data_IF_642984791615
#
_entry.id   IF_642984791615
#
_cell.length_a   1.000
_cell.length_b   1.000
_cell.length_c   1.000
_cell.angle_alpha   90.00
_cell.angle_beta   90.00
_cell.angle_gamma   90.00
#
_symmetry.space_group_name_H-M   'P 1'
#
loop_
_entity.id
_entity.type
_entity.pdbx_description
1 polymer ?
#
# COMPACT_ATOMS: atom_id res chain seq x y z
N UNK A 1 -23.24 24.58 24.38
CA UNK A 1 -23.80 23.87 22.85
C UNK A 1 -21.98 23.53 22.58
N UNK A 2 -21.21 22.93 22.52
CA UNK A 2 -20.32 22.41 22.45
C UNK A 2 -20.02 20.78 22.84
N UNK A 3 -20.02 20.82 23.99
CA UNK A 3 -20.38 19.02 24.31
C UNK A 3 -22.17 18.79 24.73
N UNK A 4 -22.96 19.28 23.84
CA UNK A 4 -24.37 18.40 24.05
C UNK A 4 -23.94 17.21 23.03
N UNK A 5 -25.16 16.70 23.89
CA UNK A 5 -25.89 15.02 23.41
C UNK A 5 -26.03 14.89 22.33
N UNK A 6 -26.46 16.31 21.38
CA UNK A 6 -26.62 16.13 20.20
C UNK A 6 -25.80 15.92 18.57
N UNK A 7 -24.38 16.64 19.79
CA UNK A 7 -22.80 16.45 18.98
C UNK A 7 -22.42 15.07 19.06
N UNK A 8 -22.98 14.25 19.59
CA UNK A 8 -22.37 12.77 20.39
C UNK A 8 -21.95 12.19 19.17
N UNK A 9 -23.03 11.77 18.08
CA UNK A 9 -22.50 11.39 17.05
C UNK A 9 -21.55 11.73 16.01
N UNK A 10 -21.46 13.01 16.11
CA UNK A 10 -20.24 13.47 15.30
C UNK A 10 -19.13 12.91 15.81
N UNK A 11 -18.92 13.32 17.42
CA UNK A 11 -17.74 12.97 18.27
C UNK A 11 -17.19 11.25 18.63
N UNK A 12 -18.28 10.06 18.16
CA UNK A 12 -18.13 8.83 18.09
C UNK A 12 -17.35 8.55 16.25
N UNK A 13 -18.05 9.19 15.63
CA UNK A 13 -17.44 8.93 14.01
C UNK A 13 -15.74 9.69 13.94
N UNK A 14 -16.14 10.66 14.93
CA UNK A 14 -14.09 11.55 14.65
C UNK A 14 -13.49 10.47 15.62
N UNK A 15 -13.89 10.23 16.27
CA UNK A 15 -12.96 9.33 17.82
C UNK A 15 -13.07 8.09 16.87
N UNK A 16 -13.79 7.31 15.69
CA UNK A 16 -13.53 5.96 15.18
C UNK A 16 -12.27 6.19 13.82
N UNK A 17 -12.63 7.35 13.40
CA UNK A 17 -11.53 7.73 12.26
C UNK A 17 -10.12 8.24 12.68
N UNK A 18 -9.63 8.71 14.13
CA UNK A 18 -9.09 8.74 14.72
C UNK A 18 -8.19 7.30 15.41
N UNK A 19 -9.20 6.53 15.50
CA UNK A 19 -8.77 5.14 16.27
C UNK A 19 -7.87 4.28 14.87
N UNK A 20 -8.97 4.63 13.97
CA UNK A 20 -8.24 4.21 12.61
C UNK A 20 -7.53 4.61 11.98
N UNK A 21 -6.94 5.55 11.79
CA UNK A 21 -5.42 6.23 11.40
C UNK A 21 -4.02 5.61 12.72
N UNK A 22 -4.51 5.84 14.08
CA UNK A 22 -4.04 5.27 14.88
C UNK A 22 -3.14 3.61 14.49
N UNK A 23 -4.81 3.39 14.36
CA UNK A 23 -4.31 1.47 14.10
C UNK A 23 -3.53 1.38 12.70
N UNK A 24 -3.65 2.40 11.93
CA UNK A 24 -2.67 2.59 10.30
C UNK A 24 -1.27 2.94 11.18
N UNK A 25 -0.75 3.84 11.68
CA UNK A 25 0.31 4.28 12.06
C UNK A 25 0.82 3.44 13.12
N UNK A 26 0.22 2.55 13.71
CA UNK A 26 0.77 1.50 14.84
C UNK A 26 1.54 0.37 14.02
N UNK A 27 0.59 0.10 13.03
CA UNK A 27 0.68 -1.47 12.15
C UNK A 27 1.37 -1.05 11.05
N UNK A 28 2.38 0.03 10.92
CA UNK A 28 3.42 0.08 10.15
C UNK A 28 2.91 0.49 8.24
N UNK A 29 1.57 0.28 7.81
CA UNK A 29 1.13 1.05 6.80
C UNK A 29 1.18 0.84 5.44
N UNK A 30 1.67 -0.90 5.24
CA UNK A 30 2.32 -1.08 4.18
C UNK A 30 2.51 -2.60 3.69
N UNK A 31 1.96 -3.20 5.15
CA UNK A 31 2.62 -4.55 5.13
C UNK A 31 1.34 -5.54 5.03
N UNK A 32 0.65 -6.13 4.18
CA UNK A 32 -0.67 -6.90 3.67
C UNK A 32 -0.16 -8.69 4.17
N UNK A 33 0.20 -8.29 5.58
CA UNK A 33 0.59 -9.83 6.50
C UNK A 33 0.63 -8.87 8.13
N UNK A 34 -0.81 -8.59 8.20
CA UNK A 34 -1.20 -8.16 9.66
C UNK A 34 -1.54 -9.57 9.81
N UNK A 35 -0.40 -10.40 10.50
CA UNK A 35 -0.63 -11.25 11.96
C UNK A 35 -0.79 -10.29 13.15
N UNK A 36 -1.94 -9.62 13.31
CA UNK A 36 -2.01 -9.43 14.37
C UNK A 36 -1.90 -10.06 15.36
N UNK A 37 -1.36 -11.01 16.11
CA UNK A 37 -1.26 -11.67 17.58
C UNK A 37 -2.08 -10.94 18.09
N UNK A 38 -3.50 -11.20 17.98
CA UNK A 38 -4.19 -10.42 19.19
C UNK A 38 -5.03 -11.49 19.08
N UNK A 39 -5.48 -12.76 20.18
CA UNK A 39 -6.95 -13.40 20.24
C UNK A 39 -8.01 -12.92 20.38
N UNK A 40 -8.42 -12.31 18.98
CA UNK A 40 -9.79 -12.05 19.01
C UNK A 40 -9.89 -12.89 17.67
N UNK A 41 -10.76 -13.53 17.71
CA UNK A 41 -11.14 -14.66 16.62
C UNK A 41 -12.01 -13.98 16.08
N UNK A 42 -12.08 -12.87 15.12
CA UNK A 42 -12.87 -12.49 13.98
C UNK A 42 -12.42 -13.20 12.70
N UNK A 43 -12.71 -13.98 12.16
CA UNK A 43 -12.43 -15.01 10.85
C UNK A 43 -12.93 -13.75 9.83
N UNK A 44 -12.32 -12.64 9.49
CA UNK A 44 -12.55 -11.91 7.83
C UNK A 44 -11.83 -12.06 7.02
N UNK A 45 -11.86 -13.69 6.49
CA UNK A 45 -10.82 -13.86 5.45
C UNK A 45 -11.57 -13.13 4.00
N UNK A 46 -10.85 -12.13 4.09
CA UNK A 46 -11.17 -11.37 3.02
C UNK A 46 -10.18 -10.99 1.82
N UNK A 47 -10.28 -12.09 1.14
CA UNK A 47 -9.32 -11.99 -0.57
C UNK A 47 -9.25 -11.00 -0.74
N UNK A 48 -9.53 -9.87 -1.07
CA UNK A 48 -9.47 -8.46 -1.72
C UNK A 48 -8.55 -8.60 -2.97
N UNK A 49 -8.60 -9.27 -3.38
CA UNK A 49 -7.49 -9.67 -4.25
C UNK A 49 -7.67 -8.31 -5.29
N UNK A 50 -6.54 -7.60 -5.59
CA UNK A 50 -6.20 -6.18 -6.05
C UNK A 50 -7.88 -6.55 -7.69
N UNK A 51 -8.69 -5.75 -7.36
CA UNK A 51 -9.71 -5.86 -8.66
C UNK A 51 -9.22 -4.46 -9.24
N UNK A 52 -8.62 -5.12 -10.28
CA UNK A 52 -8.13 -3.95 -11.81
C UNK A 52 -9.50 -3.37 -12.17
N UNK A 53 -10.41 -2.39 -11.07
CA UNK A 53 -11.35 -2.20 -12.09
C UNK A 53 -10.93 -0.99 -13.32
N UNK A 54 -10.03 -1.67 -14.21
CA UNK A 54 -9.98 -0.45 -15.56
C UNK A 54 -11.60 -0.23 -15.73
N UNK A 55 -11.35 1.27 -15.19
CA UNK A 55 -12.37 2.39 -15.11
C UNK A 55 -12.08 3.34 -16.56
N UNK A 56 -12.14 2.85 -17.90
CA UNK A 56 -12.64 3.08 -18.60
C UNK A 56 -14.06 3.36 -18.60
N UNK A 57 -15.13 4.13 -18.21
CA UNK A 57 -16.22 4.41 -17.92
C UNK A 57 -17.20 5.49 -18.89
N UNK A 58 -17.35 4.76 -20.34
CA UNK A 58 -18.27 5.35 -21.05
C UNK A 58 -19.56 5.58 -20.57
N UNK A 59 -19.84 7.07 -20.93
CA UNK A 59 -21.66 7.08 -20.30
C UNK A 59 -22.71 6.65 -20.48
N UNK A 60 -23.14 5.98 -19.67
CA UNK A 60 -23.86 4.82 -20.27
C UNK A 60 -25.02 4.33 -18.44
N UNK A 61 -25.70 5.24 -18.18
CA UNK A 61 -26.78 4.99 -17.96
C UNK A 61 -27.25 3.92 -16.29
N UNK A 62 -26.66 2.99 -16.66
CA UNK A 62 -26.81 1.96 -15.10
C UNK A 62 -25.42 2.41 -14.31
N UNK A 63 -26.36 2.40 -12.94
CA UNK A 63 -25.54 2.54 -11.59
C UNK A 63 -25.02 1.31 -11.66
N UNK A 64 -23.93 1.18 -12.12
CA UNK A 64 -22.63 -0.31 -11.79
C UNK A 64 -21.76 0.69 -10.34
N UNK A 65 -22.35 -1.06 -9.42
CA UNK A 65 -21.66 -0.71 -7.92
C UNK A 65 -20.24 -0.55 -7.86
N UNK A 66 -19.85 -0.98 -9.34
CA UNK A 66 -18.30 -0.83 -9.34
C UNK A 66 -17.39 0.47 -9.22
N UNK A 67 -18.22 1.31 -10.41
CA UNK A 67 -18.14 2.69 -10.28
C UNK A 67 -18.43 3.70 -9.18
N UNK A 68 -19.22 3.20 -8.58
CA UNK A 68 -19.95 3.82 -6.79
C UNK A 68 -18.31 3.51 -6.21
N UNK A 69 -18.10 2.57 -5.66
CA UNK A 69 -17.09 2.25 -5.25
C UNK A 69 -15.57 2.66 -6.06
N UNK A 70 -15.23 2.62 -7.02
CA UNK A 70 -14.52 3.08 -7.79
C UNK A 70 -13.99 4.74 -6.96
N UNK A 71 -15.11 5.42 -7.46
CA UNK A 71 -15.87 6.98 -7.00
C UNK A 71 -15.37 7.22 -5.71
N UNK A 72 -15.79 6.58 -4.71
CA UNK A 72 -15.37 6.17 -3.34
C UNK A 72 -14.02 6.17 -2.68
N UNK A 73 -12.87 5.41 -3.78
CA UNK A 73 -11.50 5.48 -3.82
C UNK A 73 -11.10 4.22 -3.48
N UNK A 74 -12.04 3.28 -3.55
CA UNK A 74 -11.49 2.29 -3.33
C UNK A 74 -11.10 1.06 -4.26
N UNK A 75 -9.74 0.50 -4.01
CA UNK A 75 -8.87 0.15 -5.33
C UNK A 75 -7.88 1.20 -5.72
N UNK A 76 -7.59 2.57 -4.80
CA UNK A 76 -6.75 3.08 -4.93
C UNK A 76 -5.91 3.52 -3.81
N UNK A 77 -6.24 3.28 -2.71
CA UNK A 77 -5.71 3.63 -1.14
C UNK A 77 -6.16 2.33 -0.10
N UNK A 78 -5.86 2.29 0.64
CA UNK A 78 -6.15 0.89 1.86
C UNK A 78 -7.20 1.20 2.24
N UNK A 79 -8.38 0.20 2.39
CA UNK A 79 -9.87 0.50 2.64
C UNK A 79 -9.51 1.24 3.78
N UNK A 80 -9.07 0.79 5.09
CA UNK A 80 -8.91 1.34 6.31
C UNK A 80 -8.67 2.79 6.61
N UNK A 81 -7.81 3.57 5.60
CA UNK A 81 -7.16 5.22 5.48
C UNK A 81 -8.15 5.33 4.88
N UNK A 82 -9.07 4.97 4.18
CA UNK A 82 -10.37 5.91 3.32
C UNK A 82 -11.54 5.98 4.11
N UNK A 83 -11.84 4.91 4.85
CA UNK A 83 -12.51 4.90 6.39
C UNK A 83 -12.84 5.24 7.19
N UNK A 84 -11.05 6.19 7.48
CA UNK A 84 -10.43 6.63 8.69
C UNK A 84 -10.94 8.20 8.72
N UNK A 85 -10.27 8.55 7.08
CA UNK A 85 -10.84 10.37 6.81
C UNK A 85 -12.64 9.87 6.33
N UNK A 86 -12.97 9.38 5.71
CA UNK A 86 -14.34 9.81 5.74
C UNK A 86 -14.95 9.95 7.42
N UNK A 87 -14.57 9.07 8.53
CA UNK A 87 -15.65 8.85 9.32
C UNK A 87 -14.87 10.39 10.08
N UNK A 88 -13.62 10.91 10.28
CA UNK A 88 -13.11 11.96 10.31
C UNK A 88 -13.92 13.46 9.85
N UNK A 89 -13.90 13.41 8.48
CA UNK A 89 -14.85 14.32 7.85
C UNK A 89 -16.11 14.24 8.22
N UNK A 90 -16.85 13.14 8.40
CA UNK A 90 -18.34 13.23 8.89
C UNK A 90 -18.31 13.73 10.39
N UNK A 91 -17.16 13.36 11.60
CA UNK A 91 -17.21 14.26 12.27
C UNK A 91 -17.09 15.35 12.40
N UNK A 92 -16.08 16.27 11.70
CA UNK A 92 -15.64 17.33 11.91
C UNK A 92 -16.97 18.22 11.21
N UNK A 93 -17.41 18.00 10.04
CA UNK A 93 -18.05 18.76 9.23
C UNK A 93 -19.71 18.74 9.77
N UNK A 94 -19.94 17.47 10.40
CA UNK A 94 -21.06 17.13 11.14
C UNK A 94 -21.11 18.55 11.97
N UNK A 95 -20.58 18.20 13.41
CA UNK A 95 -20.07 18.99 14.00
C UNK A 95 -20.11 20.48 13.87
N UNK A 96 -19.13 21.09 12.91
CA UNK A 96 -19.75 22.49 12.84
C UNK A 96 -20.90 22.54 12.11
N UNK A 97 -21.35 22.13 11.23
CA UNK A 97 -22.79 22.21 10.82
C UNK A 97 -23.84 22.67 12.01
N UNK A 98 -23.92 20.84 12.82
CA UNK A 98 -24.29 20.99 13.93
C UNK A 98 -24.33 22.62 15.14
N UNK A 99 -23.33 22.83 14.76
CA UNK A 99 -22.88 23.85 16.02
C UNK A 99 -23.28 25.33 15.39
N UNK A 100 -22.94 25.48 14.39
CA UNK A 100 -23.00 27.01 13.19
C UNK A 100 -24.69 27.11 13.11
N UNK A 101 -25.43 26.01 12.86
CA UNK A 101 -26.60 25.83 12.31
C UNK A 101 -27.47 26.14 14.20
N UNK A 102 -26.56 25.47 14.98
CA UNK A 102 -27.41 25.65 16.70
C UNK A 102 -27.42 27.45 16.51
N UNK A 103 -25.84 27.69 16.45
CA UNK A 103 -25.65 29.09 16.86
C UNK A 103 -26.37 30.23 16.22
N UNK A 104 -27.06 30.16 14.97
CA UNK A 104 -27.99 31.29 13.87
C UNK A 104 -29.15 30.44 14.57
N UNK A 105 -29.64 29.60 14.96
CA UNK A 105 -31.31 29.17 14.96
C UNK A 105 -31.07 29.41 16.50
N UNK A 106 -30.53 29.45 17.56
CA UNK A 106 -30.57 29.53 18.76
C UNK A 106 -31.06 28.57 19.72
N UNK A 107 -31.43 27.40 18.91
CA UNK A 107 -31.00 25.85 19.15
C UNK A 107 -30.42 24.96 18.25
N UNK A 108 -29.65 24.06 18.73
CA UNK A 108 -29.64 22.60 17.97
C UNK A 108 -30.45 21.74 17.74
N UNK A 109 -30.34 21.57 16.14
CA UNK A 109 -30.68 20.42 15.57
C UNK A 109 -30.92 19.48 16.02
N UNK A 110 -32.13 19.06 16.11
CA UNK A 110 -32.72 17.65 16.63
C UNK A 110 -33.94 16.92 15.96
N UNK A 111 -33.47 15.62 16.14
CA UNK A 111 -34.71 14.71 15.31
C UNK A 111 -34.49 15.08 13.90
N UNK A 112 -35.65 14.89 12.57
CA UNK A 112 -35.48 14.47 11.35
C UNK A 112 -34.38 16.14 10.83
N UNK A 113 -34.31 17.47 11.35
CA UNK A 113 -33.18 18.40 10.96
C UNK A 113 -31.53 17.93 11.00
N UNK A 114 -31.79 17.31 12.75
CA UNK A 114 -30.21 16.70 12.85
C UNK A 114 -29.42 15.71 11.54
N UNK A 115 -30.83 14.60 11.31
CA UNK A 115 -30.96 13.66 10.22
C UNK A 115 -30.17 14.27 9.34
N UNK A 116 -31.20 15.37 8.37
CA UNK A 116 -30.55 16.32 7.43
C UNK A 116 -29.17 16.64 7.90
N UNK A 117 -28.47 17.54 8.54
CA UNK A 117 -27.32 17.63 8.76
C UNK A 117 -26.42 16.65 8.57
N UNK A 118 -26.43 15.34 9.19
CA UNK A 118 -25.75 14.69 9.25
C UNK A 118 -25.83 13.79 7.51
N UNK A 119 -27.05 13.98 6.68
CA UNK A 119 -26.92 13.34 5.57
C UNK A 119 -26.16 13.92 4.92
N UNK A 120 -26.09 15.53 5.22
CA UNK A 120 -25.55 16.83 4.21
C UNK A 120 -23.81 16.41 5.00
N UNK A 121 -23.41 16.00 6.05
CA UNK A 121 -22.32 15.97 6.37
C UNK A 121 -21.24 14.82 5.41
N UNK A 122 -22.54 13.92 5.51
CA UNK A 122 -22.02 12.54 4.66
C UNK A 122 -22.10 12.72 3.58
N UNK A 123 -22.65 13.03 2.64
CA UNK A 123 -22.68 13.18 1.04
C UNK A 123 -21.16 14.17 0.97
N UNK A 124 -21.28 15.48 1.44
CA UNK A 124 -19.83 16.08 1.02
C UNK A 124 -18.64 15.47 1.99
N UNK A 125 -18.79 14.51 2.98
CA UNK A 125 -17.10 13.85 3.19
C UNK A 125 -17.05 12.96 2.24
N UNK A 126 -17.80 11.88 1.75
CA UNK A 126 -17.45 10.57 0.82
C UNK A 126 -16.90 11.79 -0.54
N UNK A 127 -17.73 12.97 -0.81
CA UNK A 127 -17.44 13.97 -2.22
C UNK A 127 -15.87 14.23 -1.88
N UNK A 128 -15.34 14.54 -0.82
CA UNK A 128 -14.12 15.47 -0.73
C UNK A 128 -13.44 14.04 -0.33
N UNK A 129 -13.35 12.80 0.59
CA UNK A 129 -12.61 11.81 0.83
C UNK A 129 -12.68 10.77 -0.76
N UNK A 130 -13.37 10.86 -1.69
CA UNK A 130 -13.26 10.41 -2.87
C UNK A 130 -12.40 11.33 -3.55
N UNK A 131 -12.46 12.49 -3.48
CA UNK A 131 -11.15 13.39 -4.11
C UNK A 131 -9.85 13.53 -3.40
N UNK A 132 -9.86 12.95 -2.11
CA UNK A 132 -8.13 12.84 -1.40
C UNK A 132 -7.93 11.55 -1.57
N UNK A 133 -8.59 10.44 -1.76
CA UNK A 133 -8.41 8.82 -2.23
C UNK A 133 -7.32 9.17 -3.07
N UNK A 134 -7.32 9.82 -3.87
CA UNK A 134 -6.24 9.62 -5.63
C UNK A 134 -5.14 10.35 -4.86
N UNK A 135 -4.69 11.23 -4.31
CA UNK A 135 -3.96 11.86 -4.12
C UNK A 135 -3.02 10.73 -2.81
N UNK A 136 -3.37 10.36 -2.14
CA UNK A 136 -2.88 9.75 -1.06
C UNK A 136 -2.40 7.74 -1.70
N UNK A 137 -3.87 7.73 -2.80
CA UNK A 137 -3.36 6.80 -3.54
C UNK A 137 -1.64 5.98 -3.93
N UNK A 138 -1.97 6.82 -4.57
CA UNK A 138 -0.04 7.38 -5.62
C UNK A 138 0.70 7.48 -4.21
N UNK A 139 0.65 8.30 -3.22
CA UNK A 139 1.75 8.18 -2.34
C UNK A 139 2.02 6.88 -1.36
N UNK A 140 0.67 6.36 -1.37
CA UNK A 140 1.37 5.35 -0.91
C UNK A 140 1.77 3.85 -1.23
N UNK A 141 1.26 3.85 -3.00
CA UNK A 141 1.73 3.02 -4.01
C UNK A 141 3.14 3.22 -4.17
N UNK A 142 3.71 4.25 -4.14
CA UNK A 142 5.18 4.83 -3.98
C UNK A 142 6.05 4.03 -3.18
N UNK A 143 5.07 3.93 -1.45
CA UNK A 143 6.31 3.35 -0.54
C UNK A 143 5.79 2.15 -0.94
N UNK A 144 4.61 1.10 -0.97
CA UNK A 144 4.78 -0.12 -1.33
C UNK A 144 5.77 -0.96 -2.84
N UNK A 145 5.87 0.26 -4.11
CA UNK A 145 6.57 -0.27 -4.59
C UNK A 145 8.07 -0.10 -4.23
N UNK A 146 8.71 0.62 -3.05
CA UNK A 146 9.91 0.70 -2.22
C UNK A 146 9.85 -0.49 -1.93
N UNK A 147 8.76 -1.29 -1.40
CA UNK A 147 8.73 -2.50 -0.39
C UNK A 147 9.10 -3.90 -1.48
N UNK A 148 8.25 -3.82 -2.61
CA UNK A 148 8.52 -4.87 -3.80
C UNK A 148 9.34 -5.08 -4.06
N UNK A 149 10.39 -6.42 -3.62
CA UNK A 149 11.47 -6.56 -3.55
C UNK A 149 11.90 -6.85 -4.98
N UNK A 150 11.16 -7.43 -5.95
CA UNK A 150 10.88 -7.67 -7.22
C UNK A 150 11.74 -6.52 -7.77
N UNK A 151 11.35 -5.24 -7.50
CA UNK A 151 12.15 -4.09 -7.94
C UNK A 151 13.67 -3.90 -8.48
N UNK A 152 14.73 -4.59 -7.34
CA UNK A 152 15.71 -5.15 -7.71
C UNK A 152 16.46 -5.99 -8.97
N UNK A 153 14.97 -7.12 -9.30
CA UNK A 153 15.39 -7.98 -10.40
C UNK A 153 16.42 -6.89 -11.31
N UNK A 154 17.07 -7.38 -12.36
CA UNK A 154 17.77 -6.66 -13.44
C UNK A 154 18.53 -5.56 -12.81
N UNK A 155 19.01 -4.87 -11.56
CA UNK A 155 19.62 -3.98 -11.32
C UNK A 155 21.01 -4.45 -11.17
N UNK A 156 21.97 -3.89 -11.04
CA UNK A 156 23.49 -3.89 -11.00
C UNK A 156 23.56 -3.14 -9.35
N UNK A 157 24.33 -4.27 -8.84
CA UNK A 157 24.94 -3.53 -7.74
C UNK A 157 26.27 -4.35 -7.32
N UNK A 158 27.06 -3.65 -6.25
CA UNK A 158 28.46 -3.91 -5.88
C UNK A 158 28.67 -5.32 -4.36
N UNK A 159 29.09 -5.96 -4.33
CA UNK A 159 29.35 -6.84 -3.89
C UNK A 159 30.15 -6.45 -2.15
N UNK A 160 29.64 -6.29 -1.19
CA UNK A 160 30.04 -5.92 0.21
C UNK A 160 30.76 -6.55 0.85
N UNK A 161 29.61 -7.81 1.22
CA UNK A 161 30.57 -9.05 1.81
C UNK A 161 31.69 -9.35 1.12
N UNK A 162 33.00 -10.47 2.15
CA UNK A 162 33.63 -11.12 1.85
C UNK A 162 33.85 -12.06 0.00
N UNK A 163 32.74 -12.69 -0.15
CA UNK A 163 32.37 -13.63 -1.28
C UNK A 163 30.70 -13.59 -0.94
N UNK A 164 30.11 -14.39 -2.01
CA UNK A 164 28.86 -14.60 -2.02
C UNK A 164 28.93 -16.20 -2.07
N UNK A 165 28.20 -16.76 -1.14
CA UNK A 165 28.10 -18.28 -1.26
C UNK A 165 27.03 -18.96 -2.28
N UNK A 166 26.95 -19.85 -2.39
CA UNK A 166 26.19 -21.22 -3.54
C UNK A 166 24.82 -21.04 -1.87
N UNK A 167 23.43 -20.87 -2.73
CA UNK A 167 22.21 -21.11 -2.25
C UNK A 167 22.14 -22.39 -1.18
N UNK A 168 23.02 -23.14 -1.59
CA UNK A 168 23.46 -24.83 -0.96
C UNK A 168 23.97 -24.85 0.02
N UNK A 169 24.59 -23.92 0.67
CA UNK A 169 25.50 -24.08 1.89
C UNK A 169 24.74 -22.80 2.90
N UNK A 170 23.81 -22.82 2.97
CA UNK A 170 22.96 -22.17 3.93
C UNK A 170 23.63 -20.47 4.75
N UNK A 171 24.42 -20.05 3.75
CA UNK A 171 24.95 -19.00 4.46
C UNK A 171 24.54 -17.58 3.11
N UNK A 172 24.25 -16.50 3.87
CA UNK A 172 23.90 -14.90 3.18
C UNK A 172 25.36 -14.46 2.73
N UNK A 173 25.28 -13.92 1.83
CA UNK A 173 26.00 -12.48 1.40
C UNK A 173 25.22 -11.50 1.20
N UNK A 174 26.21 -10.40 1.14
CA UNK A 174 25.56 -8.92 1.29
C UNK A 174 26.01 -8.54 0.24
N UNK A 175 25.26 -7.69 -0.88
CA UNK A 175 25.15 -6.71 -2.36
C UNK A 175 24.68 -5.28 -2.15
N UNK A 176 25.34 -4.19 -2.18
CA UNK A 176 24.76 -2.95 -2.27
C UNK A 176 24.38 -2.93 -3.51
N UNK A 177 22.86 -2.69 -3.87
CA UNK A 177 21.97 -2.60 -5.33
C UNK A 177 21.77 -1.13 -5.29
N UNK A 178 21.57 -0.47 -6.35
CA UNK A 178 21.40 0.74 -6.41
C UNK A 178 19.40 0.35 -7.45
N UNK A 179 18.63 0.50 -6.80
CA UNK A 179 17.10 0.61 -7.23
C UNK A 179 16.97 1.68 -8.69
N UNK A 180 16.22 1.21 -9.68
CA UNK A 180 15.56 2.16 -10.71
C UNK A 180 15.24 3.34 -9.92
N UNK A 181 14.83 3.47 -9.30
CA UNK A 181 14.31 4.78 -8.46
C UNK A 181 16.15 5.79 -7.75
N UNK A 182 17.05 5.03 -7.74
CA UNK A 182 17.82 5.37 -7.49
C UNK A 182 18.54 5.37 -6.07
N UNK A 183 17.15 4.35 -5.38
CA UNK A 183 18.14 4.00 -3.57
C UNK A 183 18.63 3.04 -3.59
N UNK A 184 20.03 3.76 -2.36
CA UNK A 184 21.13 2.56 -2.20
C UNK A 184 20.49 1.49 -1.16
N UNK A 185 20.49 0.18 -1.29
CA UNK A 185 19.57 -0.78 -0.48
C UNK A 185 20.71 -2.10 -0.54
N UNK A 186 20.95 -2.10 0.35
CA UNK A 186 21.90 -3.31 1.02
C UNK A 186 21.26 -4.89 1.12
N UNK A 187 21.11 -6.11 0.19
CA UNK A 187 20.34 -6.85 0.43
C UNK A 187 20.87 -8.40 0.58
N UNK A 188 20.36 -9.56 1.25
CA UNK A 188 20.82 -10.47 1.10
C UNK A 188 20.96 -11.39 0.03
N UNK A 189 22.35 -11.72 -0.55
CA UNK A 189 22.39 -12.18 -1.83
C UNK A 189 22.99 -13.98 -1.85
N UNK A 190 22.68 -14.68 -2.24
CA UNK A 190 23.12 -15.84 -3.03
C UNK A 190 23.29 -16.54 -4.54
N UNK A 191 24.39 -17.05 -4.41
CA UNK A 191 24.76 -17.58 -6.21
C UNK A 191 23.58 -18.63 -6.53
N UNK A 192 23.51 -19.13 -7.52
CA UNK A 192 22.28 -20.18 -7.96
C UNK A 192 23.93 -21.17 -8.24
N UNK A 193 23.12 -22.60 -7.95
CA UNK A 193 24.13 -23.41 -7.97
C UNK A 193 24.59 -24.35 -9.50
N UNK A 194 24.43 -23.21 -10.91
CA UNK A 194 24.89 -23.14 -11.78
C UNK A 194 25.94 -22.03 -12.03
N UNK A 195 26.01 -21.15 -11.12
CA UNK A 195 26.97 -20.12 -11.20
C UNK A 195 28.61 -20.69 -11.13
N UNK A 196 29.58 -20.00 -12.15
CA UNK A 196 30.96 -20.68 -12.06
C UNK A 196 31.53 -19.82 -10.90
N UNK A 197 30.99 -18.59 -11.86
CA UNK A 197 32.33 -17.42 -10.92
C UNK A 197 31.48 -16.92 -9.17
N UNK A 198 32.57 -17.14 -8.52
CA UNK A 198 31.93 -16.04 -7.42
C UNK A 198 32.33 -15.21 -6.84
N UNK A 199 32.02 -14.27 -6.94
CA UNK A 199 31.95 -12.58 -6.89
C UNK A 199 32.50 -12.71 -5.10
N UNK A 200 33.56 -12.00 -5.03
CA UNK A 200 34.06 -11.49 -3.72
C UNK A 200 33.70 -9.53 -3.94
N UNK A 201 33.96 -8.88 -2.74
CA UNK A 201 34.13 -8.00 -2.11
C UNK A 201 34.68 -6.74 -2.86
N UNK A 202 33.82 -5.81 -3.33
CA UNK A 202 33.96 -4.84 -4.37
C UNK A 202 33.16 -5.50 -5.98
N UNK A 203 33.32 -6.75 -6.33
CA UNK A 203 33.22 -6.87 -7.85
C UNK A 203 31.56 -6.55 -8.34
N UNK A 204 30.82 -6.32 -9.64
CA UNK A 204 29.87 -5.61 -10.28
C UNK A 204 28.99 -6.98 -9.94
N UNK A 205 27.72 -7.38 -9.49
CA UNK A 205 26.74 -8.55 -9.52
C UNK A 205 25.59 -8.23 -10.38
N UNK A 206 24.61 -9.00 -10.71
CA UNK A 206 23.42 -8.58 -11.69
C UNK A 206 22.56 -9.23 -10.53
N UNK A 207 21.48 -8.60 -10.22
CA UNK A 207 20.46 -9.79 -9.55
C UNK A 207 19.21 -10.18 -10.52
N UNK A 208 18.98 -11.78 -10.70
CA UNK A 208 18.34 -12.14 -11.28
C UNK A 208 16.98 -12.82 -10.67
N UNK A 209 16.69 -12.67 -10.10
CA UNK A 209 15.83 -13.67 -9.50
C UNK A 209 15.78 -13.65 -7.92
N UNK A 210 14.43 -13.45 -6.96
CA UNK A 210 13.96 -13.20 -5.84
C UNK A 210 13.60 -14.62 -4.72
N UNK A 211 14.30 -14.96 -4.05
CA UNK A 211 13.71 -15.81 -3.32
C UNK A 211 13.36 -15.27 -2.09
N UNK A 212 12.46 -16.59 -1.48
CA UNK A 212 11.91 -15.79 0.17
C UNK A 212 12.64 -15.24 0.88
N UNK A 213 13.88 -15.80 1.24
CA UNK A 213 14.69 -15.07 2.00
C UNK A 213 15.78 -14.14 1.74
N UNK A 214 16.20 -14.72 0.53
CA UNK A 214 17.29 -13.98 -0.49
C UNK A 214 17.20 -13.97 -2.05
N UNK A 215 18.25 -12.88 -2.49
CA UNK A 215 18.07 -12.56 -4.22
C UNK A 215 19.26 -13.57 -4.67
N UNK A 216 18.96 -14.00 -5.63
CA UNK A 216 19.68 -14.77 -6.41
C UNK A 216 20.56 -13.64 -7.46
N UNK A 217 21.79 -13.59 -7.14
CA UNK A 217 22.59 -12.74 -8.06
C UNK A 217 23.59 -13.61 -8.96
N UNK A 218 24.54 -13.03 -10.08
CA UNK A 218 25.25 -13.48 -10.57
C UNK A 218 26.48 -12.52 -11.58
N UNK A 219 27.46 -12.66 -11.43
CA UNK A 219 28.76 -12.23 -11.56
C UNK A 219 28.70 -11.07 -12.96
N UNK A 220 28.26 -9.96 -12.97
CA UNK A 220 28.31 -9.28 -13.92
C UNK A 220 29.94 -9.25 -15.05
N UNK A 221 29.38 -9.00 -16.39
CA UNK A 221 30.54 -9.38 -17.24
C UNK A 221 30.85 -10.74 -17.50
N UNK A 222 30.51 -11.56 -16.89
CA UNK A 222 30.44 -12.73 -16.92
C UNK A 222 30.12 -13.93 -17.92
N UNK A 223 30.66 -15.00 -17.94
CA UNK A 223 30.37 -16.06 -18.58
C UNK A 223 28.54 -16.51 -17.81
N UNK A 224 28.36 -16.36 -16.63
CA UNK A 224 27.09 -16.85 -15.97
C UNK A 224 25.94 -15.93 -16.38
N UNK A 225 26.53 -14.95 -16.99
CA UNK A 225 25.35 -13.39 -17.47
C UNK A 225 25.28 -13.91 -18.79
N UNK A 226 26.09 -14.43 -19.83
CA UNK A 226 26.03 -14.69 -20.85
C UNK A 226 25.01 -16.06 -20.89
N UNK A 227 25.24 -17.03 -20.31
CA UNK A 227 24.62 -18.63 -19.71
C UNK A 227 23.10 -17.64 -20.00
N UNK A 228 22.94 -17.07 -18.37
CA UNK A 228 21.45 -16.40 -18.44
C UNK A 228 20.80 -15.89 -19.20
N UNK A 229 21.38 -14.81 -20.04
CA UNK A 229 20.82 -14.07 -21.09
C UNK A 229 20.52 -14.97 -22.18
N UNK A 230 21.22 -16.16 -22.41
CA UNK A 230 21.39 -16.96 -23.42
C UNK A 230 19.79 -17.87 -23.62
N UNK A 231 19.29 -18.32 -22.37
CA UNK A 231 18.44 -19.12 -21.67
C UNK A 231 17.35 -18.46 -21.58
N UNK A 232 17.23 -17.19 -21.00
CA UNK A 232 15.89 -16.09 -21.26
C UNK A 232 15.67 -15.86 -22.32
N UNK A 233 16.10 -15.54 -23.57
CA UNK A 233 15.62 -15.33 -24.81
C UNK A 233 15.60 -16.95 -25.62
N UNK A 234 15.56 -17.86 -25.40
CA UNK A 234 15.34 -19.11 -25.89
C UNK A 234 13.49 -19.63 -25.47
N UNK A 235 13.33 -18.76 -24.18
CA UNK A 235 12.06 -19.22 -23.16
C UNK A 235 11.02 -18.19 -24.11
N UNK A 236 11.14 -16.83 -24.77
CA UNK A 236 10.92 -15.98 -25.56
C UNK A 236 10.73 -16.56 -27.15
N UNK A 237 11.39 -17.71 -27.57
CA UNK A 237 10.84 -17.83 -28.98
C UNK A 237 10.29 -18.96 -29.23
N UNK A 238 9.49 -19.33 -27.85
CA UNK A 238 9.07 -20.80 -27.54
C UNK A 238 7.39 -20.22 -27.31
N UNK A 239 7.27 -19.13 -27.01
CA UNK A 239 5.34 -18.54 -26.67
C UNK A 239 5.30 -18.26 -28.23
#
# INVERSE_FOLDING_TARGET
MLFNLANLPYWIFLGMGVLLFLLVIVSGGGDDDLDVDTDVDVDVDAEVSTLDIDADGDAGGDLNLGQILGWLGIGKAPLILLLATDFSLIGVLGWIFNVTIGGIIGSIPTGFWAGGVTGLSLFISLFIGGLISRPLGRIFAAFGEDASGDRLIGCHGTVSSGTIPMENKGKIGQVDVLDSARNFVTINATLPTWAKIIPGRGMEVLVIDKQAESYLVIAKNSSDEQEWLADSSRLKDSQ
#
